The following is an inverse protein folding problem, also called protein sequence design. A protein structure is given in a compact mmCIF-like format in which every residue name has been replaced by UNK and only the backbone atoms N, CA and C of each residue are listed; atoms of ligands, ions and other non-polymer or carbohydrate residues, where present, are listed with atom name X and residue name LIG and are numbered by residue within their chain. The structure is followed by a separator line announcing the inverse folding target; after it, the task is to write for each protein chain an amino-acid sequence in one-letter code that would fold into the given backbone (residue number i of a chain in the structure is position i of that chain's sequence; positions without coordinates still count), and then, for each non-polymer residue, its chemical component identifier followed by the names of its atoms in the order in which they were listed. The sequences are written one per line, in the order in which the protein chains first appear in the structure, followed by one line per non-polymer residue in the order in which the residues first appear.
data_IF_748282665870
#
_entry.id   IF_748282665870
#
_cell.length_a   1.000
_cell.length_b   1.000
_cell.length_c   1.000
_cell.angle_alpha   90.00
_cell.angle_beta   90.00
_cell.angle_gamma   90.00
#
_symmetry.space_group_name_H-M   'P 1'
#
loop_
_entity.id
_entity.type
_entity.pdbx_description
1 polymer ?
#
# COMPACT_ATOMS: atom_id res chain seq x y z
N UNK A 1 -29.39 8.14 3.85
CA UNK A 1 -27.72 7.97 4.39
C UNK A 1 -27.09 7.17 3.33
N UNK A 2 -26.49 8.33 2.36
CA UNK A 2 -25.98 6.98 0.74
C UNK A 2 -24.82 6.56 1.24
N UNK A 3 -25.39 4.80 0.99
CA UNK A 3 -24.05 4.18 1.32
C UNK A 3 -23.33 4.09 0.09
N UNK A 4 -22.17 4.78 0.80
CA UNK A 4 -20.88 4.99 0.00
C UNK A 4 -20.24 3.20 -0.51
N UNK A 5 -20.50 3.07 -2.24
CA UNK A 5 -20.32 2.25 -2.64
C UNK A 5 -18.46 1.74 -2.17
N UNK A 6 -18.30 1.53 -1.17
CA UNK A 6 -16.67 0.82 -1.51
C UNK A 6 -16.73 -0.49 -2.25
N UNK A 7 -16.38 -0.05 -3.71
CA UNK A 7 -16.57 -0.89 -5.01
C UNK A 7 -15.18 -2.26 -4.02
N UNK A 8 -16.30 -3.02 -3.89
CA UNK A 8 -15.40 -4.43 -3.23
C UNK A 8 -14.76 -5.05 -4.52
N UNK A 9 -13.07 -5.01 -3.62
CA UNK A 9 -12.52 -5.61 -4.73
C UNK A 9 -12.75 -7.23 -5.02
N UNK A 10 -12.76 -7.69 -6.07
CA UNK A 10 -13.07 -9.30 -6.41
C UNK A 10 -11.60 -10.01 -5.56
N UNK A 11 -11.83 -11.08 -4.64
CA UNK A 11 -10.79 -11.41 -3.97
C UNK A 11 -9.89 -12.25 -4.60
N UNK A 12 -9.90 -12.34 -6.21
CA UNK A 12 -9.22 -12.66 -6.97
C UNK A 12 -8.10 -11.54 -7.27
N UNK A 13 -8.69 -10.46 -7.51
CA UNK A 13 -7.51 -9.19 -7.95
C UNK A 13 -6.83 -9.01 -6.36
N UNK A 14 -7.71 -8.75 -5.30
CA UNK A 14 -6.96 -8.78 -4.10
C UNK A 14 -5.80 -9.68 -3.98
N UNK A 15 -6.14 -11.13 -3.64
CA UNK A 15 -4.88 -11.99 -3.32
C UNK A 15 -3.80 -11.73 -4.86
N UNK A 16 -3.93 -11.26 -6.49
CA UNK A 16 -3.28 -11.16 -7.03
C UNK A 16 -2.25 -9.85 -7.00
N UNK A 17 -2.85 -9.04 -6.02
CA UNK A 17 -2.27 -7.84 -5.66
C UNK A 17 -1.77 -8.35 -4.48
N UNK A 18 -1.60 -9.37 -3.48
CA UNK A 18 -0.55 -9.67 -2.09
C UNK A 18 0.47 -10.71 -2.80
N UNK A 19 -0.06 -11.17 -4.18
CA UNK A 19 1.06 -12.51 -4.12
C UNK A 19 2.33 -12.40 -4.52
N UNK A 20 2.79 -11.00 -4.09
CA UNK A 20 4.27 -10.62 -4.39
C UNK A 20 4.67 -10.37 -3.01
N UNK A 21 6.01 -10.89 -3.09
CA UNK A 21 6.19 -10.21 -1.92
C UNK A 21 7.21 -8.85 -1.46
N UNK A 22 7.32 -8.12 -2.25
CA UNK A 22 7.58 -6.59 -2.71
C UNK A 22 6.25 -6.09 -2.32
N UNK A 23 4.97 -6.26 -2.48
CA UNK A 23 4.20 -5.84 -1.91
C UNK A 23 3.37 -6.01 -0.92
N UNK A 24 3.89 -7.23 -0.13
CA UNK A 24 3.38 -7.48 1.06
C UNK A 24 4.23 -6.58 2.28
N UNK A 25 5.67 -6.41 1.38
CA UNK A 25 6.63 -6.03 2.64
C UNK A 25 6.60 -4.64 2.45
N UNK A 26 5.72 -3.58 1.62
CA UNK A 26 5.10 -2.49 1.81
C UNK A 26 4.24 -2.60 3.07
N UNK A 27 3.62 -3.57 2.50
CA UNK A 27 2.15 -3.48 3.94
C UNK A 27 2.77 -3.99 5.15
N UNK A 28 3.30 -4.55 5.15
CA UNK A 28 4.30 -5.30 6.46
C UNK A 28 4.76 -4.04 7.23
N UNK A 29 5.35 -2.97 6.45
CA UNK A 29 6.81 -1.82 6.79
C UNK A 29 5.20 -0.76 7.14
N UNK A 30 4.20 -0.71 6.79
CA UNK A 30 3.98 0.58 7.26
C UNK A 30 2.50 -0.18 8.26
N UNK A 31 2.14 -1.10 8.47
CA UNK A 31 1.69 -2.18 9.72
C UNK A 31 2.59 -1.92 11.05
N UNK A 32 4.02 -2.05 10.92
CA UNK A 32 5.01 -2.09 11.87
C UNK A 32 5.43 -0.40 11.82
N UNK A 33 4.70 0.45 11.56
CA UNK A 33 5.41 2.08 11.67
C UNK A 33 4.56 2.68 12.71
N UNK A 34 5.40 3.02 13.52
CA UNK A 34 4.85 3.57 15.07
C UNK A 34 3.98 4.86 14.77
N UNK A 35 4.58 5.73 13.24
CA UNK A 35 3.58 6.56 12.60
C UNK A 35 2.34 6.19 12.11
N UNK A 36 1.90 5.26 11.56
CA UNK A 36 1.08 4.78 10.68
C UNK A 36 1.38 5.62 9.13
N UNK A 37 2.36 6.56 8.87
CA UNK A 37 2.59 6.77 7.86
C UNK A 37 3.91 7.35 7.30
N UNK A 38 4.12 7.05 6.43
CA UNK A 38 5.36 7.15 5.44
C UNK A 38 5.68 8.05 4.25
N UNK A 39 6.56 9.44 4.06
CA UNK A 39 6.88 9.39 2.31
C UNK A 39 7.00 8.08 1.77
N UNK A 40 7.33 8.70 0.29
CA UNK A 40 7.51 7.56 -0.51
C UNK A 40 9.13 6.95 -0.06
N UNK A 41 10.12 7.98 0.01
CA UNK A 41 11.30 7.24 0.45
C UNK A 41 11.52 6.86 1.63
N UNK A 42 11.01 7.03 2.36
CA UNK A 42 11.10 6.54 3.52
C UNK A 42 10.35 4.97 3.60
N UNK A 43 9.23 4.79 3.00
CA UNK A 43 8.97 3.11 2.45
C UNK A 43 9.68 2.56 1.89
N UNK A 44 9.83 3.24 0.59
CA UNK A 44 10.88 3.21 -0.22
C UNK A 44 12.15 1.74 0.87
N UNK A 45 12.97 2.84 1.14
CA UNK A 45 14.26 2.93 1.88
C UNK A 45 14.25 1.22 3.28
N UNK A 46 13.04 1.66 3.75
CA UNK A 46 11.88 0.64 4.71
C UNK A 46 12.09 -0.59 4.33
N UNK A 47 11.46 -0.77 2.89
CA UNK A 47 11.28 -2.11 2.40
C UNK A 47 12.94 -2.58 1.71
N UNK A 48 13.73 -1.52 1.36
CA UNK A 48 15.18 -2.35 0.88
C UNK A 48 14.95 -2.18 -0.23
N UNK A 49 14.22 -1.47 -1.30
CA UNK A 49 14.04 -1.35 -2.81
C UNK A 49 14.97 -0.47 -3.25
N UNK A 50 16.09 -0.78 -3.76
CA UNK A 50 16.91 0.11 -4.38
C UNK A 50 16.33 0.67 -5.59
N UNK A 51 15.53 0.34 -6.70
CA UNK A 51 15.13 0.92 -7.93
C UNK A 51 13.80 1.66 -7.30
N UNK A 52 13.28 3.16 -7.59
CA UNK A 52 12.24 3.88 -7.74
C UNK A 52 11.41 3.38 -8.70
N UNK A 53 11.29 3.00 -9.51
CA UNK A 53 10.69 2.57 -10.26
C UNK A 53 9.76 1.18 -10.10
N UNK A 54 10.63 0.38 -10.20
CA UNK A 54 10.41 -0.78 -9.31
C UNK A 54 9.19 -0.82 -8.24
N UNK A 55 9.69 0.30 -6.96
CA UNK A 55 9.12 0.42 -6.00
C UNK A 55 7.74 1.23 -6.22
N UNK A 56 7.82 2.13 -7.10
CA UNK A 56 6.81 3.12 -7.41
C UNK A 56 5.67 1.79 -8.07
N UNK A 57 6.05 1.06 -9.16
CA UNK A 57 4.67 0.75 -9.74
C UNK A 57 3.86 -0.86 -8.78
N UNK A 58 5.25 -1.79 -7.66
CA UNK A 58 4.49 -1.84 -6.85
C UNK A 58 3.59 -1.03 -6.03
N UNK A 59 3.76 -0.26 -4.97
CA UNK A 59 3.33 0.34 -4.58
C UNK A 59 2.12 1.15 -5.06
N UNK A 60 2.20 1.25 -6.37
CA UNK A 60 1.12 1.62 -7.39
C UNK A 60 -0.05 0.79 -7.69
N UNK A 61 0.06 -0.77 -7.59
CA UNK A 61 -0.68 -1.82 -7.21
C UNK A 61 -1.88 -1.71 -6.15
N UNK A 62 -1.28 -0.93 -4.91
CA UNK A 62 -1.34 -1.01 -3.80
C UNK A 62 -2.12 -0.08 -3.28
N UNK A 63 -2.37 1.19 -3.95
CA UNK A 63 -2.52 2.83 -3.59
C UNK A 63 -3.85 2.27 -4.18
N UNK A 64 -5.20 3.26 -3.42
CA UNK A 64 -6.14 2.98 -3.91
C UNK A 64 -7.31 1.82 -3.20
N UNK A 65 -6.62 0.79 -2.89
CA UNK A 65 -7.21 0.01 -2.41
C UNK A 65 -6.89 -0.61 -0.86
N UNK A 66 -5.26 -0.83 -0.43
CA UNK A 66 -5.33 -1.49 0.79
C UNK A 66 -4.06 -0.10 1.43
N UNK A 67 -4.13 0.73 0.52
CA UNK A 67 -2.92 1.99 1.09
C UNK A 67 -3.45 3.60 0.17
N UNK A 68 -3.55 4.40 1.03
CA UNK A 68 -3.82 5.52 0.75
C UNK A 68 -2.96 6.38 0.46
N UNK A 69 -2.50 7.72 0.11
CA UNK A 69 -1.80 8.79 0.25
C UNK A 69 -2.38 10.16 0.10
N UNK A 70 -1.84 10.68 1.79
CA UNK A 70 -2.55 11.78 2.15
C UNK A 70 -1.17 12.97 2.56
N UNK A 71 -1.32 14.04 1.77
CA UNK A 71 -0.25 14.75 2.10
C UNK A 71 1.25 14.38 1.62
N UNK A 72 1.32 13.70 0.81
CA UNK A 72 2.40 13.17 0.46
C UNK A 72 3.08 11.56 1.10
N UNK A 73 2.29 11.47 2.47
CA UNK A 73 2.58 10.12 2.46
C UNK A 73 1.50 9.10 2.36
N UNK A 74 1.96 7.69 2.75
CA UNK A 74 1.45 6.54 2.75
C UNK A 74 1.06 6.03 3.90
N UNK A 75 -0.17 5.50 4.04
CA UNK A 75 -0.71 4.45 4.94
C UNK A 75 -2.08 3.93 4.60
N UNK A 76 -1.96 2.42 5.02
CA UNK A 76 -3.09 1.47 5.15
C UNK A 76 -4.17 2.14 5.30
N UNK A 77 -5.19 1.75 4.15
CA UNK A 77 -6.75 1.96 4.69
C UNK A 77 -7.28 0.97 5.63
N UNK A 78 -8.61 0.93 5.81
CA UNK A 78 -8.88 0.22 6.82
C UNK A 78 -9.11 -1.65 6.59
N UNK A 79 -8.95 -1.70 5.02
CA UNK A 79 -8.93 -3.28 4.64
C UNK A 79 -7.34 -3.72 4.71
N UNK A 80 -6.47 -2.31 4.79
CA UNK A 80 -4.99 -2.70 4.57
C UNK A 80 -4.20 -3.44 5.84
#
# INVERSE_FOLDING_TARGET
MSEQFVQQVEPEEAFAALADETRLGILQTLWKSDTQTMTFSELRRAVGIRDPGQFNYHLGKLVGQFVTKVDGKYRLTQGG
#
